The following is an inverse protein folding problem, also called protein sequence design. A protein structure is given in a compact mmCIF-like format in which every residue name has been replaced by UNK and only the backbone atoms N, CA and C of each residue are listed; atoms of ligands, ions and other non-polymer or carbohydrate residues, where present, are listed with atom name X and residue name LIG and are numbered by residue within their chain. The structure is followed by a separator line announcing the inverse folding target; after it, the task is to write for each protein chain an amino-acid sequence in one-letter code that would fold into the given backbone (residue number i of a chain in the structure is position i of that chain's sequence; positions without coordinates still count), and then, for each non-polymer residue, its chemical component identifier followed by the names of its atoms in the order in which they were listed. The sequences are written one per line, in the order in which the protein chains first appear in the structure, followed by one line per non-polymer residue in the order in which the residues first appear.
data_IF_843042371857
#
_entry.id   IF_843042371857
#
_cell.length_a   1.000
_cell.length_b   1.000
_cell.length_c   1.000
_cell.angle_alpha   90.00
_cell.angle_beta   90.00
_cell.angle_gamma   90.00
#
_symmetry.space_group_name_H-M   'P 1'
#
loop_
_entity.id
_entity.type
_entity.pdbx_description
1 polymer ?
#
# COMPACT_ATOMS: atom_id res chain seq x y z
N UNK A 1 -7.02 -22.42 40.66
CA UNK A 1 -7.41 -21.93 39.53
C UNK A 1 -6.27 -22.35 38.38
N UNK A 2 -6.36 -22.51 37.40
CA UNK A 2 -5.72 -22.35 36.24
C UNK A 2 -5.23 -21.09 35.85
N UNK A 3 -4.22 -20.70 35.70
CA UNK A 3 -3.54 -19.46 35.12
C UNK A 3 -3.14 -19.71 33.47
N UNK A 4 -4.28 -19.05 32.50
CA UNK A 4 -4.51 -19.41 31.01
C UNK A 4 -3.15 -18.76 30.62
N UNK A 5 -1.63 -19.52 30.57
CA UNK A 5 -0.76 -18.98 29.43
C UNK A 5 -0.76 -18.61 27.92
N UNK A 6 -1.05 -17.41 27.75
CA UNK A 6 -1.20 -17.56 26.32
C UNK A 6 0.24 -17.19 25.50
N UNK A 7 0.61 -18.17 24.80
CA UNK A 7 1.72 -18.12 23.95
C UNK A 7 1.93 -16.81 23.09
N UNK A 8 2.78 -15.37 23.25
CA UNK A 8 2.45 -14.34 22.62
C UNK A 8 2.82 -14.56 20.98
N UNK A 9 1.58 -13.87 20.19
CA UNK A 9 1.75 -14.17 18.99
C UNK A 9 1.63 -12.95 18.59
N UNK A 10 2.05 -12.52 16.91
CA UNK A 10 1.87 -11.38 16.34
C UNK A 10 0.60 -11.72 15.85
N UNK A 11 -0.50 -10.65 16.03
CA UNK A 11 -2.01 -10.66 15.01
C UNK A 11 -2.32 -9.77 14.15
N UNK A 12 -1.05 -8.69 13.83
CA UNK A 12 -1.44 -7.82 12.55
C UNK A 12 0.15 -7.19 12.13
N UNK A 13 0.40 -7.00 11.41
CA UNK A 13 1.42 -6.17 10.97
C UNK A 13 0.97 -5.43 9.64
N UNK A 14 1.64 -3.82 10.00
CA UNK A 14 0.86 -3.01 8.95
C UNK A 14 2.11 -2.02 8.53
N UNK A 15 2.31 -1.86 7.24
CA UNK A 15 3.47 -0.31 7.21
C UNK A 15 1.94 0.86 7.58
N UNK A 16 3.32 1.57 8.07
CA UNK A 16 2.56 3.04 8.63
C UNK A 16 3.64 4.33 7.21
N UNK A 17 2.68 5.12 6.66
CA UNK A 17 3.19 5.85 5.51
C UNK A 17 2.86 7.72 6.43
N UNK A 18 4.30 8.08 6.45
CA UNK A 18 3.87 9.51 6.56
C UNK A 18 3.32 10.53 5.66
N UNK A 19 2.59 11.21 5.62
CA UNK A 19 1.63 11.89 4.97
C UNK A 19 1.22 12.88 4.79
N UNK A 20 1.50 13.91 3.68
CA UNK A 20 1.38 15.37 3.83
C UNK A 20 0.45 15.92 4.32
N UNK A 21 -0.99 15.41 3.60
CA UNK A 21 -2.14 15.66 3.46
C UNK A 21 -3.15 14.66 3.74
N UNK A 22 -3.50 14.30 5.27
CA UNK A 22 -4.28 12.79 5.16
C UNK A 22 -5.64 12.66 4.08
N UNK A 23 -6.61 13.51 4.19
CA UNK A 23 -7.85 13.64 3.53
C UNK A 23 -7.37 13.18 1.84
N UNK A 24 -6.50 13.58 1.57
CA UNK A 24 -5.95 13.10 0.37
C UNK A 24 -5.37 12.02 0.11
N UNK A 25 -4.64 11.26 1.01
CA UNK A 25 -4.36 9.93 0.62
C UNK A 25 -5.39 9.29 1.24
N UNK A 26 -6.41 9.52 1.89
CA UNK A 26 -7.56 8.52 2.14
C UNK A 26 -8.19 8.37 0.96
N UNK A 27 -8.23 9.59 0.46
CA UNK A 27 -9.17 9.47 -0.80
C UNK A 27 -8.53 8.89 -1.85
N UNK A 28 -6.74 8.95 -2.13
CA UNK A 28 -6.28 8.39 -3.16
C UNK A 28 -6.42 6.67 -2.77
N UNK A 29 -5.63 6.29 -1.40
CA UNK A 29 -6.25 4.64 -0.96
C UNK A 29 -7.88 4.06 -0.95
N UNK A 30 -9.00 4.90 -1.14
CA UNK A 30 -9.93 4.97 -1.51
C UNK A 30 -10.20 4.31 -2.82
N UNK A 31 -9.34 5.02 -4.07
CA UNK A 31 -9.52 4.24 -5.42
C UNK A 31 -8.87 2.91 -5.93
N UNK A 32 -7.83 2.93 -4.56
CA UNK A 32 -7.12 1.32 -4.46
C UNK A 32 -8.07 0.44 -3.84
N UNK A 33 -9.48 0.69 -3.50
CA UNK A 33 -10.05 -0.20 -3.00
C UNK A 33 -10.41 -0.39 -1.25
N UNK A 34 -9.21 0.55 -0.66
CA UNK A 34 -9.45 0.93 0.97
C UNK A 34 -10.58 1.49 1.39
N UNK A 35 -11.04 0.99 2.27
CA UNK A 35 -11.82 1.50 3.34
C UNK A 35 -11.51 2.11 4.64
N UNK A 36 -11.93 3.56 5.02
CA UNK A 36 -11.46 4.15 6.33
C UNK A 36 -12.41 4.44 7.05
N UNK A 37 -12.09 4.32 8.21
CA UNK A 37 -13.25 5.27 9.36
C UNK A 37 -12.55 6.15 10.00
N UNK A 38 -13.32 7.20 10.90
CA UNK A 38 -13.24 8.11 10.98
C UNK A 38 -11.42 8.67 11.69
N UNK A 39 -10.51 9.11 10.93
CA UNK A 39 -9.49 9.43 11.53
C UNK A 39 -9.50 10.02 12.90
N UNK A 40 -8.26 9.18 13.59
CA UNK A 40 -8.00 9.85 15.25
C UNK A 40 -7.50 11.27 14.92
N UNK A 41 -7.95 11.73 15.68
CA UNK A 41 -7.58 13.10 16.15
C UNK A 41 -7.31 14.02 15.21
N UNK A 42 -7.92 13.19 13.83
CA UNK A 42 -7.44 14.63 12.31
C UNK A 42 -6.15 14.24 11.74
N UNK A 43 -5.15 13.24 12.42
CA UNK A 43 -4.21 12.98 12.32
C UNK A 43 -3.74 11.41 11.60
N UNK A 44 -4.44 10.48 12.18
CA UNK A 44 -4.06 9.31 12.08
C UNK A 44 -5.67 8.46 11.33
N UNK A 45 -5.05 7.49 10.02
CA UNK A 45 -6.12 6.64 10.02
C UNK A 45 -5.57 5.46 9.41
N UNK A 46 -6.64 4.28 9.53
CA UNK A 46 -6.43 2.96 9.19
C UNK A 46 -6.84 2.46 7.61
N UNK A 47 -6.46 2.24 7.07
CA UNK A 47 -7.12 1.85 5.53
C UNK A 47 -7.12 0.43 5.92
N UNK A 48 -8.14 -0.42 5.30
CA UNK A 48 -8.50 -2.16 5.41
C UNK A 48 -9.02 -1.71 4.05
N UNK A 49 -8.02 -3.13 3.28
CA UNK A 49 -9.01 -4.25 1.77
C UNK A 49 -8.32 -5.26 2.08
N UNK A 50 -9.20 -6.23 1.95
CA UNK A 50 -9.13 -7.93 2.18
C UNK A 50 -8.63 -8.33 3.46
N UNK A 51 -9.06 -7.53 4.42
CA UNK A 51 -8.34 -7.91 5.87
C UNK A 51 -7.13 -7.33 5.82
N UNK A 52 -6.33 -6.87 5.15
CA UNK A 52 -4.93 -6.10 5.17
C UNK A 52 -5.08 -4.42 5.95
N UNK A 53 -4.44 -3.99 6.77
CA UNK A 53 -4.68 -2.98 6.81
C UNK A 53 -3.11 -1.84 6.34
N UNK A 54 -3.22 -0.75 6.28
CA UNK A 54 -2.47 0.15 6.17
C UNK A 54 -2.66 1.49 6.79
N UNK A 55 -1.69 1.98 7.83
CA UNK A 55 -1.52 2.60 8.66
C UNK A 55 -1.11 4.31 8.20
N UNK A 56 -2.13 5.32 7.92
CA UNK A 56 -1.51 6.63 7.60
C UNK A 56 -1.29 7.75 8.73
N UNK A 57 -0.64 8.26 8.58
CA UNK A 57 -0.12 9.57 10.02
C UNK A 57 0.08 10.36 8.93
N UNK A 58 -0.57 11.81 9.59
CA UNK A 58 -0.01 12.89 8.87
C UNK A 58 1.30 13.90 9.19
N UNK A 59 1.93 13.63 8.36
CA UNK A 59 3.48 14.28 8.96
C UNK A 59 4.40 14.59 7.51
N UNK A 60 4.18 15.95 7.23
CA UNK A 60 4.67 16.35 5.92
C UNK A 60 6.25 15.94 5.83
N UNK A 61 6.99 15.85 4.69
CA UNK A 61 7.74 15.51 4.48
C UNK A 61 8.37 16.69 3.49
N UNK A 62 10.04 17.37 3.51
CA UNK A 62 10.49 17.87 2.64
C UNK A 62 10.60 17.07 1.42
N UNK A 63 10.98 18.13 0.65
CA UNK A 63 10.96 17.70 -1.36
C UNK A 63 12.50 16.69 -1.51
N UNK A 64 13.41 17.20 -0.87
CA UNK A 64 14.63 16.59 -0.56
C UNK A 64 14.20 15.17 -0.44
N UNK A 65 13.82 14.55 0.62
CA UNK A 65 13.50 13.22 0.90
C UNK A 65 12.89 12.46 0.09
N UNK A 66 11.56 12.87 -0.68
CA UNK A 66 10.65 12.63 -1.85
C UNK A 66 11.95 12.64 -2.96
N UNK A 67 12.70 13.25 -3.31
CA UNK A 67 13.89 13.35 -4.56
C UNK A 67 14.34 11.74 -4.12
N UNK A 68 15.04 11.75 -3.18
CA UNK A 68 15.76 10.64 -2.68
C UNK A 68 15.59 9.44 -2.68
N UNK A 69 13.92 9.45 -2.35
CA UNK A 69 13.61 8.01 -2.63
C UNK A 69 12.87 7.59 -4.04
N UNK A 70 12.71 8.46 -5.04
CA UNK A 70 12.80 8.49 -6.18
C UNK A 70 13.48 7.78 -6.82
N UNK A 71 15.28 8.53 -6.34
CA UNK A 71 16.43 8.39 -6.95
C UNK A 71 16.52 6.41 -6.98
N UNK A 72 16.51 6.37 -5.47
CA UNK A 72 17.05 5.11 -5.18
C UNK A 72 16.02 3.59 -5.53
N UNK A 73 14.83 4.19 -6.29
CA UNK A 73 13.22 3.10 -6.52
C UNK A 73 12.83 2.74 -4.74
N UNK A 74 12.60 3.30 -3.88
CA UNK A 74 12.65 2.93 -2.84
C UNK A 74 11.20 2.13 -2.64
N UNK A 75 11.32 0.96 -2.34
CA UNK A 75 10.23 0.32 -2.17
C UNK A 75 9.18 0.43 -0.79
N UNK A 76 8.35 1.11 -0.28
CA UNK A 76 7.61 0.50 1.16
C UNK A 76 6.96 -0.30 1.31
N UNK A 77 6.25 -1.03 0.31
CA UNK A 77 5.14 -2.02 1.07
C UNK A 77 5.53 -2.90 -0.43
N UNK A 78 5.14 -4.20 -0.30
CA UNK A 78 5.22 -5.28 -1.29
C UNK A 78 3.83 -5.80 -0.83
N UNK A 79 2.67 -6.04 -1.94
CA UNK A 79 2.01 -7.03 -1.59
C UNK A 79 1.42 -8.00 -2.70
N UNK A 80 0.93 -8.93 -2.04
CA UNK A 80 0.49 -9.90 -2.98
C UNK A 80 -0.82 -9.71 -3.78
N UNK A 81 -0.93 -10.37 -4.95
CA UNK A 81 -2.34 -10.27 -5.45
C UNK A 81 -3.19 -11.56 -6.17
N UNK A 82 -3.90 -11.74 -5.78
CA UNK A 82 -4.55 -13.10 -6.87
C UNK A 82 -5.55 -12.14 -7.91
N UNK A 83 -5.37 -12.28 -9.14
CA UNK A 83 -5.53 -11.94 -10.25
C UNK A 83 -5.11 -10.53 -10.52
N UNK A 84 -3.74 -10.62 -10.83
CA UNK A 84 -2.99 -9.79 -10.77
C UNK A 84 -3.27 -8.68 -12.12
N UNK A 85 -3.54 -8.88 -13.42
CA UNK A 85 -4.14 -8.69 -14.19
C UNK A 85 -4.67 -8.18 -14.40
N UNK A 86 -6.40 -8.47 -13.81
CA UNK A 86 -7.34 -7.61 -13.45
C UNK A 86 -7.34 -6.58 -12.48
N UNK A 87 -6.52 -6.84 -11.35
CA UNK A 87 -6.20 -5.89 -10.09
C UNK A 87 -5.30 -4.73 -11.04
N UNK A 88 -4.68 -4.68 -11.77
CA UNK A 88 -3.42 -3.97 -12.44
C UNK A 88 -4.83 -2.62 -13.19
N UNK A 89 -6.03 -3.39 -14.06
CA UNK A 89 -6.81 -2.76 -15.02
C UNK A 89 -7.44 -1.89 -14.03
N UNK A 90 -7.77 -2.52 -13.20
CA UNK A 90 -8.62 -1.70 -11.91
C UNK A 90 -7.93 -0.35 -11.28
N UNK A 91 -6.78 -0.71 -11.28
CA UNK A 91 -5.71 0.34 -10.37
C UNK A 91 -5.45 1.59 -11.83
N UNK A 92 -5.34 1.27 -13.15
CA UNK A 92 -5.18 2.32 -14.10
C UNK A 92 -6.98 2.98 -14.49
N UNK A 93 -7.80 1.98 -14.55
CA UNK A 93 -9.33 2.53 -14.69
C UNK A 93 -9.49 3.93 -13.14
N UNK A 94 -8.77 3.48 -12.20
CA UNK A 94 -9.03 4.36 -10.99
C UNK A 94 -8.50 5.41 -10.96
N UNK A 95 -7.50 5.81 -11.70
CA UNK A 95 -6.76 6.57 -11.65
C UNK A 95 -5.50 6.59 -10.70
N UNK A 96 -4.99 5.52 -10.26
CA UNK A 96 -3.68 5.20 -9.74
C UNK A 96 -2.63 5.39 -10.69
N UNK A 97 -1.23 6.06 -9.56
CA UNK A 97 -0.36 6.51 -10.40
C UNK A 97 0.62 5.31 -10.93
N UNK A 98 1.19 5.00 -11.88
CA UNK A 98 1.90 3.79 -12.25
C UNK A 98 3.01 4.18 -12.65
N UNK A 99 3.97 4.11 -11.29
CA UNK A 99 5.34 3.79 -11.15
C UNK A 99 5.81 3.19 -12.56
N UNK A 100 5.86 2.06 -12.43
CA UNK A 100 5.93 0.69 -13.53
C UNK A 100 4.85 0.23 -13.92
N UNK A 101 5.06 -0.19 -14.99
CA UNK A 101 3.78 -0.82 -15.63
C UNK A 101 3.69 -2.06 -15.44
N UNK A 102 2.76 -3.12 -15.41
CA UNK A 102 2.91 -4.31 -15.24
C UNK A 102 3.66 -5.67 -16.07
N UNK A 103 4.90 -5.94 -15.37
CA UNK A 103 5.18 -6.78 -16.70
C UNK A 103 6.00 -7.93 -15.68
N UNK A 104 6.42 -9.16 -16.54
CA UNK A 104 7.08 -10.30 -16.33
C UNK A 104 8.03 -10.08 -15.41
N UNK A 105 8.35 -10.97 -14.57
CA UNK A 105 9.60 -11.46 -13.85
C UNK A 105 10.18 -12.11 -13.89
N UNK A 106 11.53 -12.68 -13.42
CA UNK A 106 12.01 -13.69 -14.06
C UNK A 106 11.60 -14.79 -13.11
N UNK A 107 11.48 -14.69 -11.91
CA UNK A 107 10.45 -16.18 -11.65
C UNK A 107 9.18 -16.67 -11.73
N UNK A 108 8.71 -16.27 -12.56
CA UNK A 108 7.09 -16.55 -13.07
C UNK A 108 5.99 -15.85 -12.74
N UNK A 109 5.85 -14.33 -11.74
CA UNK A 109 4.96 -14.03 -11.48
C UNK A 109 5.46 -12.46 -12.59
N UNK A 110 4.01 -11.66 -12.09
CA UNK A 110 3.78 -10.23 -12.77
C UNK A 110 3.51 -9.46 -11.64
N UNK A 111 4.21 -8.57 -12.10
CA UNK A 111 4.23 -7.22 -10.60
C UNK A 111 3.94 -6.00 -11.39
N UNK A 112 4.00 -4.70 -10.72
CA UNK A 112 3.53 -2.77 -11.28
C UNK A 112 4.07 -2.04 -9.94
N UNK A 113 4.22 -1.41 -10.35
CA UNK A 113 4.73 -0.45 -8.98
C UNK A 113 3.26 1.14 -8.98
N UNK A 114 2.83 0.99 -7.52
CA UNK A 114 2.09 2.37 -7.55
C UNK A 114 2.53 3.25 -7.06
N UNK A 115 2.67 4.58 -7.15
CA UNK A 115 3.23 5.51 -6.35
C UNK A 115 2.39 6.55 -5.98
N UNK A 116 2.16 6.77 -4.28
CA UNK A 116 1.00 7.84 -3.87
C UNK A 116 1.76 9.15 -3.72
N UNK A 117 0.35 10.01 -3.27
CA UNK A 117 0.74 11.53 -3.68
C UNK A 117 1.71 12.15 -2.45
N UNK A 118 2.54 11.11 -1.98
CA UNK A 118 3.82 11.48 -1.17
C UNK A 118 5.28 10.82 -1.46
N UNK A 119 4.91 10.10 -2.53
CA UNK A 119 6.46 9.54 -2.63
C UNK A 119 6.02 7.84 -2.35
N UNK A 120 5.03 7.48 -1.88
CA UNK A 120 5.69 5.98 -1.44
C UNK A 120 5.17 5.23 -2.27
N UNK A 121 5.97 4.22 -2.66
CA UNK A 121 5.85 3.07 -3.62
C UNK A 121 5.67 1.79 -3.10
N UNK A 122 4.22 1.37 -3.74
CA UNK A 122 3.67 -0.08 -3.28
C UNK A 122 4.11 -1.05 -4.68
N UNK A 123 5.08 -2.40 -4.14
CA UNK A 123 4.75 -2.84 -5.47
C UNK A 123 3.53 -4.20 -5.15
N UNK A 124 2.97 -4.32 -5.77
CA UNK A 124 1.71 -5.30 -6.22
C UNK A 124 2.29 -6.47 -6.98
N UNK A 125 2.42 -7.77 -6.77
CA UNK A 125 2.82 -8.64 -7.56
C UNK A 125 2.23 -10.11 -7.30
N UNK A 126 1.66 -10.79 -8.34
CA UNK A 126 1.06 -12.11 -8.14
C UNK A 126 1.28 -12.35 -9.28
N UNK A 127 0.79 -14.16 -9.60
CA UNK A 127 1.53 -14.78 -10.51
C UNK A 127 0.44 -14.39 -11.80
N UNK A 128 0.94 -14.94 -12.95
CA UNK A 128 0.08 -14.64 -14.26
C UNK A 128 -0.59 -15.86 -14.48
N UNK A 129 -1.75 -14.82 -14.77
CA UNK A 129 -2.90 -15.92 -15.52
C UNK A 129 -2.51 -17.13 -16.86
N UNK A 130 -3.00 -17.76 -16.80
CA UNK A 130 -3.40 -18.89 -18.05
C UNK A 130 -1.90 -19.02 -18.61
N UNK A 131 -1.16 -19.56 -17.53
CA UNK A 131 -0.39 -20.51 -18.21
C UNK A 131 -1.01 -21.42 -19.02
#
# INVERSE_FOLDING_TARGET
MATTHTTPRVTSLAPQFLVDDLGRSIAYYRRLGFTFGEPWDGFYAIGVRDGLELHLKEAPKTDAERRHRREHEHLDAAAGVDGIEAFYAQCVANGATILRPLAATAWGTQDFYVEDPDGYVIAFGGRASGG
#
